data_IF_205662429460
#
_entry.id   IF_205662429460
#
_cell.length_a   1.000
_cell.length_b   1.000
_cell.length_c   1.000
_cell.angle_alpha   90.00
_cell.angle_beta   90.00
_cell.angle_gamma   90.00
#
_symmetry.space_group_name_H-M   'P 1'
#
loop_
_entity.id
_entity.type
_entity.pdbx_description
1 polymer ?
#
# COMPACT_ATOMS: atom_id res chain seq x y z
N UNK A 1 0.06 3.17 27.95
CA UNK A 1 1.11 3.25 27.26
C UNK A 1 0.60 2.94 25.72
N UNK A 2 0.65 4.43 24.72
CA UNK A 2 -0.46 3.90 23.74
C UNK A 2 0.53 3.62 22.44
N UNK A 3 0.73 1.93 22.25
CA UNK A 3 1.92 1.23 21.37
C UNK A 3 1.92 2.05 19.77
N UNK A 4 2.99 3.39 20.17
CA UNK A 4 2.93 4.03 18.35
C UNK A 4 3.70 3.18 17.89
N UNK A 5 3.45 2.00 17.23
CA UNK A 5 3.80 1.10 16.34
C UNK A 5 3.31 -0.23 16.31
N UNK A 6 2.22 -0.69 15.10
CA UNK A 6 1.16 -1.97 15.06
C UNK A 6 2.09 -2.79 14.21
N UNK A 7 2.39 -3.60 14.41
CA UNK A 7 2.60 -4.56 12.99
C UNK A 7 1.58 -5.64 12.84
N UNK A 8 1.45 -6.21 11.23
CA UNK A 8 0.14 -6.94 10.73
C UNK A 8 0.92 -7.16 9.35
N UNK A 9 0.72 -8.90 9.97
CA UNK A 9 1.09 -10.11 8.94
C UNK A 9 0.09 -10.62 8.46
N UNK A 10 -0.19 -10.04 6.94
CA UNK A 10 -1.38 -10.51 6.04
C UNK A 10 -0.85 -11.50 4.76
N UNK A 11 -1.50 -12.92 4.42
CA UNK A 11 -0.97 -14.03 4.16
C UNK A 11 -1.73 -13.44 2.58
N UNK A 12 -2.66 -13.21 2.41
CA UNK A 12 -3.82 -12.55 1.17
C UNK A 12 -3.86 -11.40 0.93
N UNK A 13 -4.61 -11.01 -0.56
CA UNK A 13 -4.98 -10.06 -0.61
C UNK A 13 -6.11 -9.60 0.18
N UNK A 14 -7.19 -10.19 0.22
CA UNK A 14 -8.34 -10.47 1.25
C UNK A 14 -8.22 -9.97 2.65
N UNK A 15 -7.02 -10.66 3.13
CA UNK A 15 -6.61 -10.41 4.82
C UNK A 15 -6.52 -9.06 4.74
N UNK A 16 -5.38 -8.66 3.48
CA UNK A 16 -5.37 -6.96 3.66
C UNK A 16 -5.96 -5.76 3.34
N UNK A 17 -7.22 -5.82 2.50
CA UNK A 17 -8.67 -5.66 2.45
C UNK A 17 -9.25 -5.25 3.65
N UNK A 18 -9.60 -6.71 4.35
CA UNK A 18 -10.02 -6.90 5.65
C UNK A 18 -9.54 -5.71 7.16
N UNK A 19 -7.93 -6.08 6.76
CA UNK A 19 -7.19 -5.08 8.00
C UNK A 19 -7.37 -4.02 7.79
N UNK A 20 -7.23 -3.18 6.14
CA UNK A 20 -7.44 -2.10 5.76
C UNK A 20 -8.70 -1.17 6.39
N UNK A 21 -9.68 -2.22 5.67
CA UNK A 21 -11.09 -1.84 6.34
C UNK A 21 -11.51 -1.55 8.13
N UNK A 22 -10.42 -2.70 8.43
CA UNK A 22 -11.06 -2.65 10.41
C UNK A 22 -10.41 -0.76 10.90
N UNK A 23 -9.08 -0.76 9.83
CA UNK A 23 -8.88 0.63 10.34
C UNK A 23 -9.54 1.88 10.72
N UNK A 24 -10.96 1.19 9.78
CA UNK A 24 -11.91 2.55 9.91
C UNK A 24 -12.59 2.72 11.11
N UNK A 25 -12.66 0.90 11.95
CA UNK A 25 -13.54 1.17 13.03
C UNK A 25 -12.43 1.04 13.87
N UNK A 26 -11.33 0.83 14.24
CA UNK A 26 -10.45 0.84 15.36
C UNK A 26 -9.96 2.52 15.11
N UNK A 27 -10.17 3.07 14.24
CA UNK A 27 -9.53 4.84 14.51
C UNK A 27 -10.75 5.76 15.16
N UNK A 28 -12.16 5.20 15.08
CA UNK A 28 -12.85 5.84 15.67
C UNK A 28 -12.87 5.72 17.50
N UNK A 29 -12.54 4.48 17.88
CA UNK A 29 -12.38 3.89 19.53
C UNK A 29 -11.25 4.07 19.37
N UNK A 30 -10.26 4.78 18.54
CA UNK A 30 -8.52 4.20 19.70
C UNK A 30 -8.38 6.07 20.27
N UNK A 31 -7.50 6.05 21.21
CA UNK A 31 -7.29 7.42 21.49
C UNK A 31 -6.49 8.47 20.38
N UNK A 32 -5.41 7.58 20.27
CA UNK A 32 -4.47 7.80 18.91
C UNK A 32 -4.66 7.49 17.26
N UNK A 33 -5.22 7.72 16.54
CA UNK A 33 -5.43 7.31 15.00
C UNK A 33 -4.20 7.08 14.22
N UNK A 34 -3.69 5.98 13.75
CA UNK A 34 -2.63 5.71 12.91
C UNK A 34 -2.27 7.06 11.80
N UNK A 35 -1.06 8.10 12.01
CA UNK A 35 -0.26 8.43 11.28
C UNK A 35 0.27 8.31 10.05
N UNK A 36 0.30 6.75 10.08
CA UNK A 36 0.97 6.48 8.95
C UNK A 36 0.55 4.79 8.81
N UNK A 37 0.62 4.48 7.56
CA UNK A 37 0.31 2.93 6.52
C UNK A 37 1.39 2.62 6.22
N UNK A 38 1.97 1.51 6.56
CA UNK A 38 3.44 1.06 5.44
C UNK A 38 3.01 -0.39 5.20
N UNK A 39 2.48 -0.51 3.78
CA UNK A 39 3.16 -1.85 3.25
C UNK A 39 3.42 -1.85 2.53
N UNK A 40 4.37 -3.29 3.13
CA UNK A 40 5.06 -3.99 2.46
C UNK A 40 5.04 -5.04 1.33
N UNK A 41 6.39 -4.92 0.43
CA UNK A 41 6.06 -5.66 -0.92
C UNK A 41 4.63 -5.94 -1.55
N UNK A 42 3.70 -4.74 -1.98
CA UNK A 42 2.67 -4.73 -2.59
C UNK A 42 2.43 -5.67 -3.44
N UNK A 43 3.12 -5.73 -4.30
CA UNK A 43 3.79 -6.76 -5.49
C UNK A 43 3.37 -8.16 -5.22
N UNK A 44 3.69 -8.16 -3.96
CA UNK A 44 3.45 -10.01 -3.61
C UNK A 44 1.84 -10.61 -3.67
N UNK A 45 1.14 -9.42 -3.48
CA UNK A 45 -0.17 -9.58 -3.14
C UNK A 45 -1.03 -9.16 -3.91
N UNK A 46 -0.73 -8.39 -5.04
CA UNK A 46 -1.31 -8.20 -6.13
C UNK A 46 -0.98 -9.18 -7.40
N UNK A 47 0.38 -9.50 -7.33
CA UNK A 47 0.61 -11.13 -8.18
C UNK A 47 0.25 -12.76 -8.27
N UNK A 48 -0.29 -12.88 -6.90
CA UNK A 48 -0.45 -14.09 -6.32
C UNK A 48 -2.19 -14.53 -7.00
N UNK A 49 -2.82 -13.33 -7.51
CA UNK A 49 -4.13 -13.61 -7.89
C UNK A 49 -3.86 -14.10 -9.65
N UNK A 50 -2.93 -14.04 -10.41
CA UNK A 50 -3.12 -13.79 -11.68
C UNK A 50 -2.76 -15.14 -12.12
N UNK A 51 -3.35 -16.16 -12.02
CA UNK A 51 -3.58 -18.13 -12.81
C UNK A 51 -4.24 -17.10 -13.92
N UNK A 52 -3.58 -16.93 -14.94
CA UNK A 52 -4.04 -16.90 -16.16
C UNK A 52 -3.13 -16.11 -17.60
N UNK A 53 -3.32 -16.36 -18.95
CA UNK A 53 -2.69 -15.31 -19.76
C UNK A 53 -3.51 -14.01 -19.07
N UNK A 54 -2.24 -13.24 -19.02
CA UNK A 54 -2.41 -11.65 -18.86
C UNK A 54 -3.81 -11.34 -18.87
N UNK A 55 -4.28 -11.05 -17.82
CA UNK A 55 -5.79 -10.32 -17.96
C UNK A 55 -5.33 -8.74 -17.69
N UNK A 56 -5.95 -8.17 -18.19
CA UNK A 56 -5.78 -6.46 -18.09
C UNK A 56 -6.61 -5.63 -16.98
N UNK A 57 -6.85 -6.93 -16.04
CA UNK A 57 -7.87 -6.95 -14.86
C UNK A 57 -6.66 -6.34 -13.68
N UNK A 58 -6.42 -4.57 -13.78
CA UNK A 58 -6.12 -4.18 -13.42
C UNK A 58 -6.95 -3.64 -11.87
N UNK A 59 -8.16 -4.19 -11.90
CA UNK A 59 -9.13 -3.61 -10.93
C UNK A 59 -8.98 -3.86 -8.86
N UNK A 60 -7.99 -4.67 -9.00
CA UNK A 60 -7.65 -5.68 -7.44
C UNK A 60 -6.62 -4.41 -6.80
N UNK A 61 -5.29 -4.01 -8.46
CA UNK A 61 -4.48 -2.76 -8.03
C UNK A 61 -5.56 -1.52 -7.42
N UNK A 62 -6.44 -1.27 -8.29
CA UNK A 62 -7.06 0.36 -7.98
C UNK A 62 -7.83 -0.01 -6.65
N UNK A 63 -8.51 -1.05 -6.91
CA UNK A 63 -9.10 -0.97 -5.14
C UNK A 63 -8.39 -1.25 -4.02
N UNK A 64 -6.81 -1.55 -4.62
CA UNK A 64 -6.32 -1.63 -2.86
C UNK A 64 -6.06 -0.04 -2.92
N UNK A 65 -5.84 0.47 -3.68
CA UNK A 65 -4.75 1.45 -4.02
C UNK A 65 -5.89 2.92 -3.75
N UNK A 66 -7.25 2.61 -4.11
CA UNK A 66 -8.28 3.76 -3.72
C UNK A 66 -8.88 3.63 -2.46
N UNK A 67 -8.46 1.94 -1.60
CA UNK A 67 -8.77 2.11 -0.45
C UNK A 67 -7.83 2.35 0.24
N UNK A 68 -6.65 2.71 0.29
CA UNK A 68 -5.76 2.58 1.07
C UNK A 68 -5.96 4.52 1.46
N UNK A 69 -5.84 5.01 0.01
CA UNK A 69 -5.93 6.55 -0.01
C UNK A 69 -7.29 7.19 0.61
N UNK A 70 -8.57 6.21 0.38
CA UNK A 70 -9.62 6.41 1.44
C UNK A 70 -9.01 6.69 2.99
N UNK A 71 -9.12 5.20 3.36
CA UNK A 71 -8.49 4.94 4.81
C UNK A 71 -7.53 6.33 5.17
N UNK A 72 -6.59 6.54 4.62
CA UNK A 72 -5.69 7.71 5.16
C UNK A 72 -6.61 8.95 5.36
N UNK A 73 -7.33 9.43 4.37
CA UNK A 73 -8.15 10.44 3.89
C UNK A 73 -9.21 10.66 5.35
N UNK A 74 -9.68 9.63 5.90
CA UNK A 74 -10.55 9.40 7.05
C UNK A 74 -10.19 9.37 8.08
N UNK A 75 -8.44 8.77 8.60
CA UNK A 75 -7.81 8.91 9.59
C UNK A 75 -7.38 10.26 9.45
N UNK A 76 -6.68 11.40 8.70
CA UNK A 76 -6.48 12.75 8.47
C UNK A 76 -7.47 13.13 9.52
N UNK A 77 -8.78 13.12 8.46
CA UNK A 77 -10.25 13.91 9.11
C UNK A 77 -10.12 13.98 10.62
N UNK A 78 -9.87 12.63 10.93
CA UNK A 78 -9.60 12.75 12.91
C UNK A 78 -8.84 13.06 12.73
N UNK A 79 -7.44 12.88 12.59
CA UNK A 79 -6.21 13.17 13.39
C UNK A 79 -6.09 14.89 13.28
N UNK A 80 -7.25 15.62 12.47
CA UNK A 80 -7.04 17.10 12.28
C UNK A 80 -8.21 17.41 13.48
N UNK A 81 -9.19 16.54 13.59
CA UNK A 81 -10.06 17.04 14.32
C UNK A 81 -9.99 16.76 16.13
N UNK A 82 -9.11 16.40 16.63
CA UNK A 82 -8.10 15.95 17.56
C UNK A 82 -7.30 16.64 17.78
N UNK A 83 -6.40 16.85 16.99
CA UNK A 83 -4.87 18.04 17.18
C UNK A 83 -4.73 19.59 16.18
N UNK A 84 -5.49 20.19 16.94
CA UNK A 84 -5.88 21.53 16.64
C UNK A 84 -5.71 21.48 14.95
N UNK A 85 -6.22 20.46 14.15
CA UNK A 85 -5.85 20.82 12.85
C UNK A 85 -4.55 20.53 12.28
N UNK A 86 -3.76 19.76 12.98
CA UNK A 86 -2.35 19.90 12.30
C UNK A 86 -2.38 18.34 11.91
N UNK A 87 -2.62 17.71 12.24
CA UNK A 87 -2.61 15.85 12.52
C UNK A 87 -2.83 15.48 10.61
N UNK A 88 -1.99 14.58 10.49
CA UNK A 88 -2.27 14.11 8.55
C UNK A 88 -1.86 12.52 9.04
N UNK A 89 -2.33 11.29 8.16
CA UNK A 89 -2.35 10.32 7.91
C UNK A 89 -1.44 10.17 6.90
N UNK A 90 -0.38 9.36 6.22
CA UNK A 90 0.37 8.94 5.01
C UNK A 90 -0.29 7.31 4.77
N UNK A 91 0.39 7.05 4.18
CA UNK A 91 0.17 5.93 3.22
C UNK A 91 1.90 5.88 2.58
N UNK A 92 2.30 4.60 2.65
CA UNK A 92 3.79 4.57 2.15
C UNK A 92 3.78 3.07 1.80
N UNK A 93 3.37 2.64 0.48
CA UNK A 93 3.75 1.23 0.07
C UNK A 93 5.45 0.87 -0.35
N UNK A 94 6.03 -0.27 -0.61
CA UNK A 94 7.06 -0.70 -1.11
C UNK A 94 6.39 -1.50 -2.57
N UNK A 95 7.29 -1.56 -3.50
CA UNK A 95 6.89 -2.29 -4.55
C UNK A 95 8.22 -2.81 -5.30
N UNK A 96 8.21 -4.25 -5.02
CA UNK A 96 9.47 -4.71 -5.40
C UNK A 96 9.18 -5.05 -7.86
N UNK A 97 9.71 -4.69 -8.55
CA UNK A 97 9.80 -4.68 -9.68
C UNK A 97 10.50 -5.37 -10.32
N UNK A 98 11.45 -6.46 -9.82
CA UNK A 98 12.34 -7.24 -9.97
C UNK A 98 12.17 -8.55 -9.20
N UNK A 99 11.82 -9.70 -9.59
CA UNK A 99 11.70 -10.81 -9.19
C UNK A 99 13.02 -11.65 -9.61
N UNK A 100 13.79 -11.38 -9.52
CA UNK A 100 15.53 -12.50 -9.55
C UNK A 100 15.05 -13.80 -10.41
N UNK A 101 14.84 -13.44 -11.50
CA UNK A 101 14.52 -15.01 -12.59
C UNK A 101 13.45 -14.82 -13.82
N UNK A 102 13.21 -13.55 -13.85
CA UNK A 102 12.12 -13.89 -15.21
C UNK A 102 13.01 -12.70 -16.69
N UNK A 103 13.76 -13.60 -17.51
CA UNK A 103 14.09 -12.66 -18.73
C UNK A 103 13.42 -13.23 -19.84
N UNK A 104 12.28 -12.38 -20.02
CA UNK A 104 11.54 -12.34 -21.70
C UNK A 104 10.34 -11.42 -21.63
N UNK A 105 9.55 -11.82 -21.01
CA UNK A 105 8.01 -11.87 -21.01
C UNK A 105 7.09 -10.61 -20.73
N UNK A 106 7.48 -9.93 -19.18
CA UNK A 106 6.22 -9.53 -18.69
C UNK A 106 7.16 -7.67 -18.38
N UNK A 107 8.14 -6.82 -19.17
CA UNK A 107 8.11 -5.21 -18.74
C UNK A 107 7.27 -4.61 -19.15
N UNK A 108 5.97 -4.68 -19.38
CA UNK A 108 4.74 -4.30 -20.08
C UNK A 108 3.91 -4.09 -18.22
N UNK A 109 4.02 -5.37 -17.91
CA UNK A 109 3.03 -5.73 -16.69
C UNK A 109 3.53 -4.48 -15.46
N UNK A 110 4.28 -4.42 -14.78
CA UNK A 110 4.63 -4.10 -13.43
C UNK A 110 4.32 -2.69 -14.01
N UNK A 111 5.24 -1.76 -15.03
CA UNK A 111 5.00 -0.51 -15.87
C UNK A 111 3.10 0.04 -15.55
N UNK A 112 2.31 -0.71 -15.78
CA UNK A 112 0.99 -0.84 -16.28
C UNK A 112 0.37 -0.70 -14.73
N UNK A 113 0.52 -1.43 -13.81
CA UNK A 113 0.65 -1.26 -12.18
C UNK A 113 0.76 -0.09 -11.40
N UNK A 114 1.65 0.02 -11.68
CA UNK A 114 2.71 1.64 -11.24
C UNK A 114 1.95 2.33 -11.70
N UNK A 115 1.46 2.61 -13.50
CA UNK A 115 0.71 3.92 -13.67
C UNK A 115 -0.87 3.68 -12.71
N UNK A 116 -1.11 2.59 -12.65
CA UNK A 116 -2.34 2.75 -11.57
C UNK A 116 -2.13 3.12 -10.43
N UNK A 117 -1.10 2.48 -9.46
CA UNK A 117 -0.81 3.63 -8.15
C UNK A 117 -0.38 4.98 -7.88
N UNK A 118 0.19 5.11 -9.12
CA UNK A 118 0.79 7.12 -9.22
C UNK A 118 -0.21 7.90 -9.32
N UNK A 119 -1.37 7.13 -9.40
CA UNK A 119 -3.31 7.95 -9.75
C UNK A 119 -3.53 8.30 -8.48
N UNK A 120 -2.77 7.26 -7.05
CA UNK A 120 -3.58 6.99 -5.62
C UNK A 120 -2.52 7.89 -5.09
N UNK A 121 -1.53 7.15 -5.04
CA UNK A 121 -0.13 7.52 -4.32
C UNK A 121 1.21 8.24 -5.20
N UNK A 122 0.83 9.84 -4.95
CA UNK A 122 1.47 10.94 -5.59
C UNK A 122 2.82 10.71 -5.68
N UNK A 123 3.79 10.48 -4.55
CA UNK A 123 5.09 10.52 -4.38
C UNK A 123 5.64 8.91 -4.88
N UNK A 124 6.22 8.76 -5.95
CA UNK A 124 7.15 7.64 -6.03
C UNK A 124 8.96 7.46 -5.95
N UNK A 125 9.43 6.79 -5.26
CA UNK A 125 10.71 6.60 -4.90
C UNK A 125 11.40 5.73 -5.58
N UNK A 126 12.07 5.89 -6.54
CA UNK A 126 13.49 4.38 -6.61
C UNK A 126 14.46 4.72 -5.89
N UNK A 127 14.69 3.05 -5.82
CA UNK A 127 15.81 2.62 -4.69
C UNK A 127 16.43 1.76 -5.78
N UNK A 128 17.49 2.29 -6.06
CA UNK A 128 18.55 1.65 -6.80
C UNK A 128 19.37 0.48 -5.99
N UNK A 129 20.22 -0.36 -5.94
CA UNK A 129 21.39 -1.03 -4.79
C UNK A 129 22.12 -0.53 -5.64
N UNK A 130 23.28 0.45 -5.00
CA UNK A 130 24.64 1.04 -5.93
C UNK A 130 25.37 -0.37 -5.62
N UNK A 131 25.72 -1.37 -6.22
CA UNK A 131 26.64 -2.29 -5.97
C UNK A 131 28.01 -2.24 -6.07
N UNK A 132 28.71 -1.38 -4.92
CA UNK A 132 29.95 -0.96 -4.71
C UNK A 132 30.77 -1.98 -5.17
N UNK A 133 31.68 -2.31 -6.46
CA UNK A 133 32.33 -3.14 -6.82
C UNK A 133 33.57 -2.86 -6.26
N UNK A 134 34.06 -3.51 -5.10
CA UNK A 134 35.08 -3.35 -4.22
C UNK A 134 35.60 -4.43 -4.91
#
# INVERSE_FOLDING_TARGET
MADILGFVYVKTLEDLLEDITSLHELASEATSPSSLIIVDSLDHYLHGSRVGPLQDDLSPVAHVAALLHDTAAFLTQILQSRADGQGLCRVMVSFQSEREGSRDSEVLAPELLLSVLDRYLRVRCTLEEVKLQL
#
